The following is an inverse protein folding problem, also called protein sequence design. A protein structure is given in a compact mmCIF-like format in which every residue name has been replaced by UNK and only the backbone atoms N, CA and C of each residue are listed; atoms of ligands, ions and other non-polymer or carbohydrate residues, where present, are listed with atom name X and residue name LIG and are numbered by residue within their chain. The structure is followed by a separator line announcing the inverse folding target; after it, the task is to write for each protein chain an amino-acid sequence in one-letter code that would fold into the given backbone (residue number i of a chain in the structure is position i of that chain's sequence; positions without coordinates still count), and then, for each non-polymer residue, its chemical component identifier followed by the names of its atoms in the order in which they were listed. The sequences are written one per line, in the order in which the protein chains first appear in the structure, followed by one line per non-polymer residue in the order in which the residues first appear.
data_IF_603194479618
#
_entry.id   IF_603194479618
#
_cell.length_a   1.000
_cell.length_b   1.000
_cell.length_c   1.000
_cell.angle_alpha   90.00
_cell.angle_beta   90.00
_cell.angle_gamma   90.00
#
_symmetry.space_group_name_H-M   'P 1'
#
loop_
_entity.id
_entity.type
_entity.pdbx_description
1 polymer ?
#
# COMPACT_ATOMS: atom_id res chain seq x y z
N UNK A 1 22.87 18.06 -11.47
CA UNK A 1 21.51 17.50 -11.46
C UNK A 1 20.51 17.51 -12.06
N UNK A 2 19.99 15.76 -12.58
CA UNK A 2 19.76 15.19 -13.42
C UNK A 2 18.26 15.63 -13.26
N UNK A 3 17.63 16.38 -13.73
CA UNK A 3 15.80 16.31 -13.57
C UNK A 3 15.15 15.36 -14.08
N UNK A 4 14.31 14.67 -12.70
CA UNK A 4 13.50 13.80 -12.91
C UNK A 4 13.03 13.18 -13.79
N UNK A 5 12.28 14.09 -14.46
CA UNK A 5 11.61 14.48 -16.28
C UNK A 5 12.08 14.18 -17.43
N UNK A 6 13.96 14.39 -17.18
CA UNK A 6 14.87 13.79 -17.98
C UNK A 6 15.09 12.38 -18.41
N UNK A 7 15.15 11.75 -17.15
CA UNK A 7 15.12 10.43 -16.82
C UNK A 7 14.35 9.28 -17.51
N UNK A 8 13.02 9.71 -17.68
CA UNK A 8 12.16 9.31 -17.91
C UNK A 8 11.72 9.44 -19.36
N UNK A 9 12.69 9.75 -20.38
CA UNK A 9 12.98 10.07 -21.63
C UNK A 9 13.78 9.25 -22.27
N UNK A 10 14.63 9.01 -21.63
CA UNK A 10 16.11 8.24 -22.18
C UNK A 10 15.66 6.80 -21.94
N UNK A 11 14.53 6.19 -21.34
CA UNK A 11 14.38 4.98 -21.34
C UNK A 11 14.11 4.67 -22.40
N UNK A 12 14.51 3.26 -22.98
CA UNK A 12 14.52 2.62 -24.52
C UNK A 12 12.78 1.84 -23.87
N UNK A 13 12.23 1.58 -25.25
CA UNK A 13 11.13 0.89 -25.30
C UNK A 13 11.16 -0.35 -24.11
N UNK A 14 12.48 -1.17 -24.29
CA UNK A 14 12.71 -2.32 -23.38
C UNK A 14 12.69 -2.17 -21.72
N UNK A 15 13.58 -0.82 -21.62
CA UNK A 15 13.41 -0.79 -20.23
C UNK A 15 12.07 -0.33 -19.78
N UNK A 16 11.44 0.29 -20.33
CA UNK A 16 9.92 1.07 -20.24
C UNK A 16 9.12 -0.40 -19.89
N UNK A 17 9.27 -1.70 -20.49
CA UNK A 17 8.60 -2.69 -20.87
C UNK A 17 8.54 -3.41 -19.45
N UNK A 18 10.28 -3.20 -19.48
CA UNK A 18 10.60 -4.20 -18.03
C UNK A 18 9.95 -3.24 -16.65
N UNK A 19 10.27 -2.11 -16.63
CA UNK A 19 9.75 -1.17 -15.27
C UNK A 19 8.21 -1.64 -15.00
N UNK A 20 7.18 -1.61 -16.39
CA UNK A 20 6.39 -1.44 -16.40
C UNK A 20 6.01 -3.44 -15.63
N UNK A 21 6.32 -4.42 -16.33
CA UNK A 21 6.57 -5.59 -15.78
C UNK A 21 6.92 -5.73 -13.96
N UNK A 22 7.89 -4.91 -13.77
CA UNK A 22 8.55 -4.78 -12.24
C UNK A 22 7.04 -3.90 -11.30
N UNK A 23 6.20 -2.98 -12.12
CA UNK A 23 5.27 -2.44 -10.97
C UNK A 23 4.54 -3.59 -11.51
N UNK A 24 3.69 -3.93 -12.21
CA UNK A 24 2.74 -5.12 -12.39
C UNK A 24 3.13 -6.30 -11.67
N UNK A 25 4.67 -6.86 -11.28
CA UNK A 25 4.96 -7.84 -10.60
C UNK A 25 4.86 -7.30 -9.08
N UNK A 26 5.20 -5.46 -8.69
CA UNK A 26 5.02 -4.74 -7.23
C UNK A 26 3.66 -5.09 -7.07
N UNK A 27 2.41 -5.28 -7.67
CA UNK A 27 1.10 -6.03 -7.54
C UNK A 27 1.03 -6.66 -7.07
N UNK A 28 2.09 -7.45 -6.22
CA UNK A 28 2.19 -8.93 -5.87
C UNK A 28 1.02 -8.81 -4.69
N UNK A 29 -0.08 -9.73 -5.05
CA UNK A 29 -0.85 -10.08 -3.72
C UNK A 29 -0.85 -8.90 -2.97
N UNK A 30 -2.20 -8.05 -3.58
CA UNK A 30 -3.10 -6.96 -2.66
C UNK A 30 -4.14 -8.76 -1.86
N UNK A 31 -4.24 -9.13 -0.63
CA UNK A 31 -4.76 -9.87 -0.32
C UNK A 31 -6.18 -9.54 -0.41
N UNK A 32 -7.12 -10.02 -1.06
CA UNK A 32 -8.16 -10.20 -1.27
C UNK A 32 -8.54 -10.48 0.00
N UNK A 33 -9.08 -8.97 0.86
CA UNK A 33 -9.75 -8.39 1.99
C UNK A 33 -10.75 -9.18 1.80
N UNK A 34 -11.79 -9.56 2.06
CA UNK A 34 -13.46 -9.01 1.61
C UNK A 34 -13.72 -7.96 2.48
N UNK A 35 -15.40 -7.49 1.75
CA UNK A 35 -15.55 -6.33 2.20
C UNK A 35 -16.11 -6.38 3.76
N UNK A 36 -16.28 -8.13 4.23
CA UNK A 36 -17.22 -8.41 5.45
C UNK A 36 -15.71 -8.27 6.66
N UNK A 37 -14.40 -8.44 6.06
CA UNK A 37 -13.30 -8.75 7.03
C UNK A 37 -13.02 -6.93 7.23
N UNK A 38 -13.31 -6.31 6.30
CA UNK A 38 -13.12 -4.91 6.29
C UNK A 38 -13.99 -4.06 7.37
N UNK A 39 -15.35 -4.51 7.29
CA UNK A 39 -16.45 -3.65 8.16
C UNK A 39 -15.96 -4.44 9.20
N UNK A 40 -15.32 -5.49 10.07
CA UNK A 40 -15.11 -6.15 11.05
C UNK A 40 -14.05 -5.02 11.29
N UNK A 41 -12.98 -5.31 10.63
CA UNK A 41 -11.67 -4.02 11.21
C UNK A 41 -11.96 -2.45 11.47
N UNK A 42 -13.14 -2.29 10.49
CA UNK A 42 -13.86 -0.80 11.33
C UNK A 42 -14.51 -1.15 12.47
N UNK A 43 -15.35 -1.54 13.03
CA UNK A 43 -16.19 -1.75 14.22
C UNK A 43 -15.28 -2.07 15.41
N UNK A 44 -14.03 -2.87 14.87
CA UNK A 44 -12.90 -2.94 16.17
C UNK A 44 -11.88 -1.96 16.28
N UNK A 45 -12.27 -0.83 15.74
CA UNK A 45 -11.50 0.24 15.30
C UNK A 45 -9.95 0.12 14.94
N UNK A 46 -10.17 -1.27 14.55
CA UNK A 46 -8.65 -1.48 13.66
C UNK A 46 -8.30 -0.28 12.78
N UNK A 47 -9.39 0.00 11.54
CA UNK A 47 -9.38 0.80 10.62
C UNK A 47 -10.33 1.38 10.88
N UNK A 48 -10.25 2.90 10.18
CA UNK A 48 -11.05 4.07 10.65
C UNK A 48 -10.91 4.48 9.32
N UNK A 49 -11.94 5.67 8.84
CA UNK A 49 -12.12 6.55 8.17
C UNK A 49 -11.57 7.90 7.86
N UNK A 50 -10.84 8.48 6.69
CA UNK A 50 -10.19 9.31 7.48
C UNK A 50 -11.16 10.65 6.00
N UNK A 51 -11.08 11.64 6.52
CA UNK A 51 -11.65 12.82 5.69
C UNK A 51 -12.21 12.74 4.18
N UNK A 52 -11.58 11.60 3.52
CA UNK A 52 -11.29 11.62 2.38
C UNK A 52 -12.45 9.97 2.11
N UNK A 53 -12.69 9.36 2.95
CA UNK A 53 -13.35 8.33 3.09
C UNK A 53 -12.80 7.11 2.77
N UNK A 54 -10.68 7.40 2.84
CA UNK A 54 -10.19 6.48 2.72
C UNK A 54 -10.12 5.47 4.29
N UNK A 55 -9.77 4.31 3.87
CA UNK A 55 -9.58 3.42 5.49
C UNK A 55 -8.52 3.61 5.45
N UNK A 56 -7.72 3.82 6.76
CA UNK A 56 -6.35 4.09 7.45
C UNK A 56 -6.17 3.23 8.60
N UNK A 57 -5.03 3.09 9.10
CA UNK A 57 -4.92 2.53 10.39
C UNK A 57 -5.65 3.07 11.27
N UNK A 58 -6.40 2.69 12.13
CA UNK A 58 -6.76 3.64 13.41
C UNK A 58 -5.52 3.50 14.73
N UNK A 59 -5.75 4.51 15.66
CA UNK A 59 -4.97 4.22 16.79
C UNK A 59 -4.79 2.85 17.83
N UNK A 60 -5.80 2.61 17.58
CA UNK A 60 -5.94 1.06 18.34
C UNK A 60 -4.91 0.16 17.41
N UNK A 61 -5.37 0.10 16.12
CA UNK A 61 -4.71 -1.20 15.03
C UNK A 61 -3.28 -0.35 15.27
N UNK A 62 -2.74 0.24 15.67
CA UNK A 62 -1.06 1.22 15.21
C UNK A 62 -0.63 0.30 16.85
N UNK A 63 -1.65 0.62 17.51
CA UNK A 63 -0.72 -0.01 18.99
C UNK A 63 -0.60 -1.51 18.78
N UNK A 64 -1.61 -2.63 18.09
CA UNK A 64 -1.35 -3.58 18.18
C UNK A 64 -0.21 -4.57 17.07
N UNK A 65 -0.23 -3.51 16.21
CA UNK A 65 1.08 -3.56 15.08
C UNK A 65 2.36 -3.22 15.67
N UNK A 66 2.63 -2.20 16.72
CA UNK A 66 3.36 -2.18 17.32
C UNK A 66 3.94 -3.36 17.90
N UNK A 67 2.64 -3.59 19.13
CA UNK A 67 3.06 -5.19 19.72
C UNK A 67 3.29 -6.10 19.44
N UNK A 68 2.53 -6.60 18.07
CA UNK A 68 3.91 -7.62 17.31
C UNK A 68 4.66 -7.44 16.82
N UNK A 69 4.92 -6.18 16.35
CA UNK A 69 6.58 -5.75 15.84
C UNK A 69 7.46 -5.54 16.87
N UNK A 70 6.97 -5.48 18.26
CA UNK A 70 8.20 -5.33 19.27
C UNK A 70 8.10 -6.97 19.75
N UNK A 71 7.13 -7.97 19.87
CA UNK A 71 7.23 -9.41 20.18
C UNK A 71 8.28 -10.62 19.14
N UNK A 72 9.09 -9.92 18.47
CA UNK A 72 10.01 -10.74 17.74
C UNK A 72 11.28 -10.64 17.64
#
# INVERSE_FOLDING_TARGET
MIDAKDAARSLSPTERKELLGLAGRRQAKNPRVSAESLSTFEREGILERDEYDSLVIGDFGSAVLNHVRSGM
#
